data_IF_753597054392
#
_entry.id   IF_753597054392
#
_cell.length_a   1.000
_cell.length_b   1.000
_cell.length_c   1.000
_cell.angle_alpha   90.00
_cell.angle_beta   90.00
_cell.angle_gamma   90.00
#
_symmetry.space_group_name_H-M   'P 1'
#
loop_
_entity.id
_entity.type
_entity.pdbx_description
1 polymer ?
#
# COMPACT_ATOMS: atom_id res chain seq x y z
N UNK A 1 -66.15 -2.82 41.22
CA UNK A 1 -67.37 -1.61 41.65
C UNK A 1 -66.87 -1.51 43.06
N UNK A 2 -66.54 0.03 43.15
CA UNK A 2 -66.00 0.88 44.04
C UNK A 2 -64.97 1.38 44.33
N UNK A 3 -64.15 2.30 44.19
CA UNK A 3 -63.89 3.29 44.82
C UNK A 3 -63.03 3.44 46.20
N UNK A 4 -61.69 4.08 46.96
CA UNK A 4 -61.80 5.49 46.68
C UNK A 4 -60.23 5.86 46.42
N UNK A 5 -59.86 6.69 46.17
CA UNK A 5 -58.23 7.48 45.92
C UNK A 5 -57.94 8.50 46.92
N UNK A 6 -56.97 8.76 47.27
CA UNK A 6 -56.12 9.80 47.54
C UNK A 6 -55.53 10.11 48.58
N UNK A 7 -54.49 10.54 48.90
CA UNK A 7 -53.37 11.20 49.53
C UNK A 7 -52.65 10.59 50.09
N UNK A 8 -51.07 11.14 50.72
CA UNK A 8 -50.31 12.43 50.13
C UNK A 8 -48.58 12.16 50.75
N UNK A 9 -47.63 12.30 50.21
CA UNK A 9 -46.68 12.84 50.46
C UNK A 9 -45.18 12.29 50.39
N UNK A 10 -44.64 13.02 49.41
CA UNK A 10 -43.12 12.64 49.08
C UNK A 10 -42.51 12.67 50.52
N UNK A 11 -41.39 12.32 50.46
CA UNK A 11 -39.63 12.85 50.63
C UNK A 11 -38.61 13.09 49.42
N UNK A 12 -38.38 14.04 49.23
CA UNK A 12 -36.79 14.44 48.16
C UNK A 12 -35.98 14.18 48.30
N UNK A 13 -35.42 12.78 47.42
CA UNK A 13 -33.76 12.75 47.76
C UNK A 13 -32.61 13.64 47.06
N UNK A 14 -31.79 14.18 47.29
CA UNK A 14 -31.03 14.98 46.38
C UNK A 14 -29.90 14.34 46.07
N UNK A 15 -29.58 13.81 44.45
CA UNK A 15 -28.92 13.51 44.02
C UNK A 15 -27.42 14.15 43.57
N UNK A 16 -26.51 14.66 44.14
CA UNK A 16 -25.44 15.12 43.34
C UNK A 16 -24.88 14.56 42.49
N UNK A 17 -25.22 15.15 41.01
CA UNK A 17 -24.64 14.74 39.73
C UNK A 17 -23.12 15.17 40.07
N UNK A 18 -21.44 14.15 40.17
CA UNK A 18 -20.40 14.52 39.81
C UNK A 18 -20.31 14.33 38.37
N UNK A 19 -19.91 15.47 37.45
CA UNK A 19 -19.49 15.09 35.98
C UNK A 19 -18.77 14.24 36.20
N UNK A 20 -18.62 13.13 35.31
CA UNK A 20 -17.25 12.15 34.74
C UNK A 20 -16.29 12.85 33.25
N UNK A 21 -15.76 13.99 33.65
CA UNK A 21 -15.02 14.77 32.33
C UNK A 21 -14.53 13.20 31.92
N UNK A 22 -15.45 12.67 30.32
CA UNK A 22 -14.39 11.59 29.72
C UNK A 22 -13.24 12.24 28.57
N UNK A 23 -12.40 12.12 29.07
CA UNK A 23 -11.01 13.17 27.97
C UNK A 23 -11.38 11.88 27.00
N UNK A 24 -11.97 12.95 25.94
CA UNK A 24 -11.53 12.38 24.57
C UNK A 24 -9.89 12.05 23.95
N UNK A 25 -9.26 11.18 24.37
CA UNK A 25 -7.69 11.27 23.69
C UNK A 25 -7.57 10.95 22.27
N UNK A 26 -7.65 12.10 21.35
CA UNK A 26 -7.55 12.11 20.05
C UNK A 26 -6.37 11.83 19.69
N UNK A 27 -6.78 10.26 19.43
CA UNK A 27 -5.24 9.33 18.95
C UNK A 27 -4.64 9.77 17.39
N UNK A 28 -3.82 10.92 16.96
CA UNK A 28 -3.63 10.98 15.57
C UNK A 28 -3.33 9.82 14.41
N UNK A 29 -4.15 8.82 14.01
CA UNK A 29 -4.34 7.68 13.46
C UNK A 29 -4.10 8.30 12.06
N UNK A 30 -2.48 8.08 11.62
CA UNK A 30 -1.65 7.83 10.28
C UNK A 30 -2.68 7.01 9.73
N UNK A 31 -3.88 7.82 8.92
CA UNK A 31 -4.60 7.12 7.74
C UNK A 31 -3.52 6.60 6.77
N UNK A 32 -3.28 4.92 6.72
CA UNK A 32 -2.95 4.47 5.83
C UNK A 32 -3.93 4.15 5.01
N UNK A 33 -3.37 4.70 3.45
CA UNK A 33 -4.16 4.56 2.62
C UNK A 33 -4.84 2.99 2.33
N UNK A 34 -6.18 2.87 1.99
CA UNK A 34 -6.49 1.70 1.90
C UNK A 34 -5.86 1.04 0.74
N UNK A 35 -5.86 -0.30 0.80
CA UNK A 35 -5.33 -1.12 -0.37
C UNK A 35 -5.93 -1.37 -1.42
N UNK A 36 -5.80 -1.14 -2.69
CA UNK A 36 -6.78 -0.62 -3.37
C UNK A 36 -7.10 -2.07 -4.50
N UNK A 37 -5.72 -3.30 -3.94
CA UNK A 37 -6.08 -4.38 -4.29
C UNK A 37 -7.03 -5.33 -3.99
N UNK A 38 -8.20 -6.08 -4.74
CA UNK A 38 -9.11 -6.77 -4.63
C UNK A 38 -8.94 -7.95 -4.27
N UNK A 39 -8.96 -8.74 -2.31
CA UNK A 39 -8.67 -10.11 -2.05
C UNK A 39 -7.00 -9.59 -1.90
N UNK A 40 -6.54 -9.36 -1.29
CA UNK A 40 -4.78 -9.03 -1.74
C UNK A 40 -3.88 -10.04 -1.26
N UNK A 41 -4.31 -10.49 0.12
CA UNK A 41 -4.04 -11.59 0.95
C UNK A 41 -4.67 -13.44 0.46
N UNK A 42 -5.20 -13.30 -0.88
CA UNK A 42 -6.04 -14.63 -1.21
C UNK A 42 -7.01 -15.21 -0.07
N UNK A 43 -7.26 -14.49 0.71
CA UNK A 43 -8.03 -15.40 1.85
C UNK A 43 -9.74 -15.80 1.26
N UNK A 44 -10.21 -14.58 0.21
CA UNK A 44 -11.67 -14.92 0.05
C UNK A 44 -11.63 -15.82 -0.93
N UNK A 45 -12.69 -16.89 -1.05
CA UNK A 45 -13.00 -18.09 -1.63
C UNK A 45 -14.23 -17.68 -2.55
N UNK A 46 -14.58 -17.98 -3.88
CA UNK A 46 -15.77 -17.88 -4.21
C UNK A 46 -16.20 -19.58 -4.26
N UNK A 47 -15.52 -20.41 -5.00
CA UNK A 47 -15.78 -21.79 -3.91
C UNK A 47 -15.26 -22.45 -2.64
N UNK A 48 -15.52 -22.47 -1.76
CA UNK A 48 -15.29 -23.08 -0.84
C UNK A 48 -14.27 -24.52 -0.75
N UNK A 49 -13.92 -25.02 0.40
CA UNK A 49 -13.19 -26.13 -0.16
C UNK A 49 -14.12 -27.01 0.56
N UNK A 50 -14.79 -27.55 -0.20
CA UNK A 50 -16.30 -28.40 0.08
C UNK A 50 -15.91 -29.37 -0.67
N UNK A 51 -15.69 -30.80 -0.61
CA UNK A 51 -15.49 -31.97 -1.31
C UNK A 51 -14.22 -31.82 -2.14
N UNK A 52 -13.38 -31.12 -1.46
CA UNK A 52 -12.11 -31.14 -2.91
C UNK A 52 -11.20 -30.01 -2.47
N UNK A 53 -9.98 -30.24 -2.63
CA UNK A 53 -9.00 -29.16 -2.04
C UNK A 53 -9.32 -27.60 -2.53
N UNK A 54 -8.86 -26.45 -1.98
CA UNK A 54 -8.76 -25.11 -2.91
C UNK A 54 -7.86 -25.08 -3.87
N UNK A 55 -8.01 -24.49 -5.06
CA UNK A 55 -7.60 -24.50 -6.32
C UNK A 55 -7.42 -23.16 -6.82
N UNK A 56 -6.66 -22.76 -7.34
CA UNK A 56 -6.48 -21.25 -8.18
C UNK A 56 -8.22 -20.44 -8.72
N UNK A 57 -9.04 -21.41 -9.40
CA UNK A 57 -10.08 -21.42 -9.53
C UNK A 57 -11.09 -20.96 -8.48
N UNK A 58 -10.56 -21.43 -7.54
CA UNK A 58 -11.41 -21.49 -6.01
C UNK A 58 -11.28 -19.88 -5.02
N UNK A 59 -10.52 -19.27 -5.71
CA UNK A 59 -10.38 -17.33 -5.70
C UNK A 59 -10.89 -16.84 -6.03
N UNK A 60 -11.56 -15.63 -5.00
CA UNK A 60 -12.49 -14.67 -5.82
C UNK A 60 -11.55 -14.07 -6.31
N UNK A 61 -12.03 -13.30 -6.86
CA UNK A 61 -11.78 -12.37 -8.30
C UNK A 61 -9.98 -12.80 -9.11
N UNK A 62 -9.35 -12.72 -8.54
CA UNK A 62 -8.11 -13.76 -9.22
C UNK A 62 -8.19 -14.16 -10.42
N UNK A 63 -7.38 -13.76 -11.33
CA UNK A 63 -7.59 -14.73 -12.77
C UNK A 63 -6.73 -14.48 -13.61
N UNK A 64 -6.15 -15.07 -14.40
CA UNK A 64 -5.05 -15.26 -15.73
C UNK A 64 -5.60 -14.99 -16.94
N UNK A 65 -4.84 -14.16 -17.71
CA UNK A 65 -4.91 -14.07 -19.61
C UNK A 65 -5.14 -15.07 -20.06
N UNK A 66 -5.68 -15.62 -21.37
CA UNK A 66 -6.66 -16.59 -21.53
C UNK A 66 -5.78 -17.34 -22.20
N UNK A 67 -4.50 -17.21 -22.34
CA UNK A 67 -3.48 -17.64 -22.84
C UNK A 67 -1.81 -18.32 -22.16
N UNK A 68 -2.29 -17.56 -20.37
CA UNK A 68 -1.77 -18.28 -19.19
C UNK A 68 -2.27 -19.49 -19.00
N UNK A 69 -1.39 -20.40 -18.43
CA UNK A 69 -1.79 -21.32 -17.85
C UNK A 69 -1.88 -20.58 -16.08
N UNK A 70 -3.03 -21.63 -15.09
CA UNK A 70 -2.92 -21.49 -14.12
C UNK A 70 -2.12 -21.02 -13.33
N UNK A 71 -2.10 -20.08 -12.15
CA UNK A 71 -0.79 -20.20 -10.96
C UNK A 71 -1.53 -21.50 -9.79
N UNK A 72 -0.97 -21.94 -9.06
CA UNK A 72 -1.46 -22.87 -7.81
C UNK A 72 -1.49 -21.76 -7.09
N UNK A 73 -2.35 -23.03 -6.64
CA UNK A 73 -2.74 -22.01 -5.22
C UNK A 73 -3.18 -22.80 -3.95
N UNK A 74 -2.14 -22.63 -2.76
CA UNK A 74 -2.35 -23.07 -0.99
C UNK A 74 -3.28 -22.66 -0.21
N UNK A 75 -4.10 -23.62 0.61
CA UNK A 75 -4.60 -22.96 1.37
C UNK A 75 -4.89 -23.61 2.74
N UNK A 76 -4.79 -23.43 3.82
CA UNK A 76 -4.99 -24.03 4.97
C UNK A 76 -6.10 -25.62 4.85
N UNK A 77 -7.45 -24.96 4.78
CA UNK A 77 -8.19 -25.61 4.44
C UNK A 77 -8.07 -26.99 3.64
N UNK A 78 -7.42 -26.65 2.73
CA UNK A 78 -7.10 -28.25 1.95
C UNK A 78 -6.24 -29.38 2.92
N UNK A 79 -5.67 -29.22 3.43
CA UNK A 79 -4.47 -29.75 4.08
C UNK A 79 -5.58 -30.43 5.09
N UNK A 80 -6.66 -29.91 5.72
CA UNK A 80 -7.41 -30.05 6.94
C UNK A 80 -8.57 -31.24 6.09
N UNK A 81 -8.59 -31.10 4.76
CA UNK A 81 -9.54 -31.94 4.39
C UNK A 81 -8.98 -33.24 3.51
N UNK A 82 -7.86 -33.48 4.36
CA UNK A 82 -6.92 -34.59 3.16
C UNK A 82 -5.99 -34.46 1.83
N UNK A 83 -5.89 -32.86 1.92
CA UNK A 83 -5.36 -32.93 0.54
C UNK A 83 -3.70 -32.05 0.74
N UNK A 84 -2.99 -32.45 1.45
CA UNK A 84 -1.96 -31.74 1.76
C UNK A 84 -0.94 -31.53 0.93
N UNK A 85 -1.28 -31.27 -0.73
CA UNK A 85 -0.30 -30.82 -1.75
C UNK A 85 -0.89 -29.92 -1.78
N UNK A 86 -1.96 -29.72 -1.56
CA UNK A 86 -2.41 -27.97 -1.52
C UNK A 86 -2.81 -27.07 -0.28
N UNK A 87 -2.16 -27.98 0.64
CA UNK A 87 -2.18 -27.30 2.01
C UNK A 87 -1.12 -26.08 2.30
N UNK A 88 -1.37 -25.27 3.26
CA UNK A 88 -0.70 -24.29 3.94
C UNK A 88 -0.09 -25.09 5.23
N UNK A 89 1.17 -24.95 5.71
CA UNK A 89 2.26 -24.24 5.09
C UNK A 89 2.82 -25.40 4.48
N UNK A 90 2.60 -26.56 4.55
CA UNK A 90 3.46 -27.60 3.65
C UNK A 90 2.51 -27.95 2.42
N UNK A 91 3.16 -28.25 0.90
CA UNK A 91 2.74 -28.41 -0.25
C UNK A 91 3.47 -28.77 -1.21
N UNK A 92 2.90 -29.06 -2.48
CA UNK A 92 3.78 -30.17 -3.63
C UNK A 92 5.13 -29.69 -3.81
N UNK A 93 5.14 -27.84 -4.05
CA UNK A 93 6.61 -27.68 -4.07
C UNK A 93 7.54 -26.95 -3.11
N UNK A 94 7.15 -27.04 -2.24
CA UNK A 94 8.00 -26.90 -0.79
C UNK A 94 7.14 -26.65 0.63
N UNK A 95 7.86 -26.00 1.71
CA UNK A 95 7.05 -25.50 3.21
C UNK A 95 7.29 -24.04 2.58
N UNK A 96 6.23 -23.02 3.34
CA UNK A 96 6.15 -21.76 3.19
C UNK A 96 5.11 -21.93 5.00
N UNK A 97 5.00 -20.92 5.52
CA UNK A 97 4.29 -20.55 6.38
C UNK A 97 3.40 -18.88 5.69
N UNK A 98 2.22 -18.75 5.66
CA UNK A 98 1.57 -17.58 4.94
C UNK A 98 2.33 -16.39 5.62
N UNK A 99 2.49 -15.36 5.04
CA UNK A 99 2.73 -14.10 5.17
C UNK A 99 1.32 -13.11 6.38
N UNK A 100 0.32 -13.69 5.77
CA UNK A 100 -0.75 -13.15 6.88
C UNK A 100 -2.06 -14.24 6.52
N UNK A 101 -3.13 -14.47 7.30
CA UNK A 101 -3.90 -15.19 6.40
C UNK A 101 -3.60 -17.04 6.76
N UNK A 102 -4.74 -17.56 5.54
CA UNK A 102 -4.29 -19.05 5.28
C UNK A 102 -3.90 -19.40 4.04
N UNK A 103 -3.67 -18.44 3.29
CA UNK A 103 -3.52 -18.99 1.96
C UNK A 103 -2.37 -18.20 1.11
N UNK A 104 -1.86 -18.58 0.11
CA UNK A 104 -0.84 -18.21 -1.10
C UNK A 104 -1.36 -18.40 -1.90
N UNK A 105 -0.53 -17.68 -3.52
CA UNK A 105 -0.17 -18.33 -4.71
C UNK A 105 1.33 -18.52 -5.48
N UNK A 106 1.06 -19.81 -6.19
CA UNK A 106 2.55 -20.01 -5.97
C UNK A 106 3.01 -19.99 -8.00
N UNK A 107 3.81 -19.19 -8.20
CA UNK A 107 3.49 -18.77 -9.90
C UNK A 107 5.26 -19.63 -10.41
N UNK A 108 4.88 -19.25 -11.42
CA UNK A 108 6.40 -20.22 -12.35
C UNK A 108 6.97 -19.17 -12.80
N UNK A 109 8.19 -18.15 -13.20
CA UNK A 109 8.50 -17.51 -14.05
C UNK A 109 9.99 -17.84 -14.76
N UNK A 110 9.89 -19.28 -14.75
CA UNK A 110 10.92 -20.07 -15.71
C UNK A 110 10.51 -21.78 -15.97
N UNK A 111 11.03 -21.86 -16.79
CA UNK A 111 11.11 -23.83 -16.73
C UNK A 111 11.98 -24.01 -18.09
N UNK A 112 12.89 -24.31 -17.50
CA UNK A 112 13.98 -24.88 -18.27
C UNK A 112 13.96 -26.14 -19.46
N UNK A 113 12.90 -26.66 -19.38
CA UNK A 113 11.90 -27.56 -20.61
C UNK A 113 11.05 -27.36 -21.36
N UNK A 114 10.68 -26.04 -20.99
CA UNK A 114 9.30 -25.57 -22.17
C UNK A 114 10.03 -25.24 -22.98
N UNK A 115 9.40 -24.69 -24.33
CA UNK A 115 9.26 -24.67 -25.70
C UNK A 115 8.17 -23.42 -25.73
N UNK A 116 7.52 -22.92 -24.83
CA UNK A 116 7.00 -21.32 -24.98
C UNK A 116 7.83 -20.89 -23.55
N UNK A 117 7.55 -19.49 -23.50
CA UNK A 117 7.59 -18.40 -22.28
C UNK A 117 6.62 -18.99 -21.16
N UNK A 118 7.08 -19.27 -20.02
CA UNK A 118 6.54 -19.70 -18.73
C UNK A 118 5.39 -18.61 -18.90
N UNK A 119 3.97 -18.68 -19.20
CA UNK A 119 3.15 -18.32 -18.98
C UNK A 119 2.01 -18.46 -17.92
N UNK A 120 2.85 -17.84 -17.01
CA UNK A 120 2.40 -17.79 -15.43
C UNK A 120 1.50 -16.62 -15.09
N UNK A 121 0.91 -15.91 -15.35
CA UNK A 121 0.73 -14.67 -14.88
C UNK A 121 -0.76 -14.64 -14.06
N UNK A 122 -0.62 -13.72 -13.07
CA UNK A 122 -1.27 -13.81 -11.79
C UNK A 122 -2.13 -12.08 -11.95
N UNK A 123 -3.46 -12.17 -12.52
CA UNK A 123 -4.25 -10.87 -12.69
C UNK A 123 -5.24 -10.85 -11.28
N UNK A 124 -5.36 -9.83 -11.09
CA UNK A 124 -6.37 -9.48 -10.26
C UNK A 124 -6.80 -7.72 -10.27
N UNK A 125 -8.50 -8.10 -10.18
CA UNK A 125 -8.77 -6.64 -10.20
C UNK A 125 -8.45 -5.26 -9.15
N UNK A 126 -8.34 -4.25 -9.69
CA UNK A 126 -8.13 -3.24 -8.44
C UNK A 126 -9.88 -2.81 -7.76
N UNK A 127 -9.89 -2.45 -7.01
CA UNK A 127 -10.98 -2.06 -6.05
C UNK A 127 -11.87 -0.66 -6.52
N UNK A 128 -11.01 -0.23 -7.18
CA UNK A 128 -10.94 1.36 -8.05
C UNK A 128 -10.19 1.48 -9.33
N UNK A 129 -10.59 2.02 -10.37
CA UNK A 129 -9.50 3.11 -11.11
C UNK A 129 -8.82 3.76 -10.59
N UNK A 130 -7.62 3.71 -11.26
CA UNK A 130 -6.16 4.62 -10.61
C UNK A 130 -6.41 5.90 -11.47
N UNK A 131 -6.12 6.82 -10.34
CA UNK A 131 -6.47 8.27 -10.59
C UNK A 131 -4.63 8.57 -11.62
N UNK A 132 -4.71 9.51 -12.63
CA UNK A 132 -3.93 9.55 -13.47
C UNK A 132 -2.99 10.87 -12.95
N UNK A 133 -1.69 10.63 -13.06
CA UNK A 133 -0.58 11.64 -12.64
C UNK A 133 -0.64 11.76 -11.31
N UNK A 134 -1.43 10.44 -10.45
CA UNK A 134 -0.55 9.68 -9.04
C UNK A 134 0.16 9.19 -8.76
N UNK A 135 1.36 9.16 -7.88
CA UNK A 135 2.22 8.42 -7.44
C UNK A 135 1.29 6.87 -6.71
N UNK A 136 1.46 5.83 -7.03
CA UNK A 136 1.11 4.84 -6.27
C UNK A 136 2.44 3.81 -6.13
N UNK A 137 2.36 3.10 -4.71
CA UNK A 137 3.33 2.03 -3.96
C UNK A 137 2.73 1.01 -4.36
N UNK A 138 3.49 0.65 -4.42
CA UNK A 138 2.89 -1.16 -5.14
C UNK A 138 4.04 -2.32 -3.91
N UNK A 139 3.64 -3.37 -3.49
CA UNK A 139 4.39 -4.52 -2.76
C UNK A 139 3.66 -5.61 -2.84
N UNK A 140 4.81 -6.68 -2.66
CA UNK A 140 4.53 -8.06 -2.45
C UNK A 140 5.21 -9.17 -1.24
N UNK A 141 4.61 -9.80 -1.29
CA UNK A 141 5.79 -10.90 -0.32
C UNK A 141 5.98 -11.61 -1.32
N UNK A 142 7.86 -12.47 -1.23
CA UNK A 142 7.95 -13.18 -1.73
C UNK A 142 9.10 -14.70 -1.55
N UNK A 143 8.55 -15.55 -1.89
CA UNK A 143 9.11 -16.73 -0.98
C UNK A 143 9.96 -17.40 -2.41
N UNK A 144 11.30 -18.24 -2.68
CA UNK A 144 11.75 -19.05 -3.13
C UNK A 144 11.05 -20.24 -2.88
N UNK A 145 10.33 -21.14 -3.92
CA UNK A 145 9.74 -22.56 -3.42
C UNK A 145 10.96 -23.47 -2.99
N UNK A 146 10.99 -24.28 -2.25
CA UNK A 146 11.96 -25.53 -1.87
C UNK A 146 12.43 -26.16 -3.25
N UNK A 147 11.28 -26.45 -4.34
CA UNK A 147 11.33 -27.27 -4.78
C UNK A 147 12.07 -26.62 -6.09
N UNK A 148 12.24 -25.08 -5.87
CA UNK A 148 13.16 -24.45 -7.25
C UNK A 148 14.54 -24.71 -7.51
N UNK A 149 14.35 -24.79 -8.93
CA UNK A 149 15.39 -26.01 -9.61
C UNK A 149 17.02 -24.17 -10.06
N UNK A 150 15.45 -23.04 -10.52
CA UNK A 150 16.13 -21.67 -10.76
C UNK A 150 15.81 -20.50 -9.88
N UNK A 151 16.65 -19.25 -10.35
CA UNK A 151 15.57 -17.85 -9.56
C UNK A 151 15.90 -17.14 -10.96
N UNK A 152 14.74 -16.53 -10.65
CA UNK A 152 14.44 -15.55 -11.84
C UNK A 152 15.33 -13.90 -11.45
N UNK A 153 16.35 -13.24 -12.11
CA UNK A 153 16.29 -11.62 -11.25
C UNK A 153 15.17 -10.75 -11.23
N UNK A 154 13.96 -11.10 -11.63
CA UNK A 154 13.20 -9.87 -11.52
C UNK A 154 11.64 -10.62 -12.18
N UNK A 155 10.72 -9.68 -11.26
CA UNK A 155 9.58 -9.99 -11.46
C UNK A 155 8.84 -8.71 -12.49
N UNK A 156 7.51 -9.21 -12.97
CA UNK A 156 7.27 -7.18 -13.94
C UNK A 156 5.63 -7.40 -13.30
N UNK A 157 5.20 -6.01 -13.21
CA UNK A 157 3.98 -5.53 -12.77
C UNK A 157 3.39 -4.93 -13.92
N UNK A 158 2.15 -5.36 -14.94
CA UNK A 158 1.73 -4.31 -15.29
C UNK A 158 0.41 -3.82 -14.70
N UNK A 159 0.02 -2.21 -14.97
CA UNK A 159 -1.32 -1.57 -14.61
C UNK A 159 -2.25 -1.43 -15.92
N UNK A 160 -3.72 -1.89 -15.70
CA UNK A 160 -4.00 -1.97 -17.37
C UNK A 160 -5.72 -1.43 -17.48
N UNK A 161 -6.38 -1.01 -17.90
CA UNK A 161 -7.97 -0.54 -18.14
C UNK A 161 -8.74 -1.72 -18.05
N UNK A 162 -8.18 -2.58 -19.04
CA UNK A 162 -8.85 -4.20 -19.17
C UNK A 162 -8.03 -5.09 -19.02
N UNK A 163 -8.76 -6.35 -18.58
CA UNK A 163 -8.01 -7.42 -18.35
C UNK A 163 -7.33 -7.84 -19.68
N UNK A 164 -5.96 -8.20 -19.42
CA UNK A 164 -5.06 -8.37 -20.31
C UNK A 164 -5.91 -10.12 -21.53
N UNK A 165 -6.17 -9.89 -22.63
CA UNK A 165 -7.15 -11.13 -23.15
C UNK A 165 -6.02 -11.71 -24.08
N UNK A 166 -4.90 -11.39 -24.18
CA UNK A 166 -4.00 -12.21 -25.09
C UNK A 166 -2.40 -12.24 -24.40
N UNK A 167 -1.45 -13.41 -24.38
CA UNK A 167 0.26 -13.03 -24.46
C UNK A 167 0.71 -14.61 -25.45
N UNK A 168 0.56 -13.84 -26.66
CA UNK A 168 1.01 -14.54 -28.06
C UNK A 168 2.69 -14.80 -27.82
N UNK A 169 3.47 -14.00 -26.70
CA UNK A 169 4.65 -14.19 -26.87
C UNK A 169 5.48 -12.90 -27.47
N UNK A 170 4.55 -12.51 -28.06
CA UNK A 170 4.71 -10.61 -28.81
C UNK A 170 4.13 -9.79 -27.81
N UNK A 171 3.09 -10.01 -27.00
CA UNK A 171 2.55 -8.98 -26.13
C UNK A 171 2.89 -9.37 -24.65
N UNK A 172 4.21 -10.29 -24.75
CA UNK A 172 5.03 -10.27 -23.83
C UNK A 172 6.22 -9.35 -23.43
N UNK A 173 6.48 -9.27 -24.69
CA UNK A 173 7.85 -8.73 -24.78
C UNK A 173 7.06 -7.16 -24.83
N UNK A 174 6.00 -6.93 -25.56
CA UNK A 174 5.22 -5.65 -25.44
C UNK A 174 5.35 -4.89 -23.55
N UNK A 175 4.64 -6.50 -22.90
CA UNK A 175 4.48 -6.06 -20.93
C UNK A 175 6.13 -5.59 -20.80
N UNK A 176 7.46 -6.50 -21.15
CA UNK A 176 8.34 -5.97 -20.30
C UNK A 176 8.51 -4.30 -20.65
N UNK A 177 8.03 -3.84 -21.34
CA UNK A 177 8.27 -2.54 -21.69
C UNK A 177 7.34 -1.60 -21.14
N UNK A 178 6.31 -2.12 -21.10
CA UNK A 178 5.14 -1.47 -20.48
C UNK A 178 4.92 -1.97 -18.71
N UNK A 179 5.72 -2.70 -18.30
CA UNK A 179 5.91 -2.81 -16.83
C UNK A 179 6.24 -1.44 -16.44
N UNK A 180 5.22 -1.20 -15.47
CA UNK A 180 5.11 0.01 -14.55
C UNK A 180 5.98 -0.34 -13.35
N UNK A 181 5.89 -1.23 -12.84
CA UNK A 181 7.01 -1.55 -11.39
C UNK A 181 7.82 -2.66 -12.19
N UNK A 182 9.04 -3.23 -12.02
CA UNK A 182 9.87 -3.96 -12.11
C UNK A 182 10.60 -4.22 -10.59
N UNK A 183 10.46 -5.67 -9.90
CA UNK A 183 10.74 -5.78 -8.72
C UNK A 183 12.06 -6.97 -8.89
N UNK A 184 13.12 -6.94 -8.03
CA UNK A 184 13.93 -7.47 -7.57
C UNK A 184 14.19 -8.50 -6.84
N UNK A 185 14.18 -9.69 -7.51
CA UNK A 185 13.68 -11.29 -7.10
C UNK A 185 15.49 -11.64 -6.71
N UNK A 186 16.37 -11.09 -6.78
CA UNK A 186 17.58 -11.74 -6.55
C UNK A 186 18.20 -11.88 -4.87
N UNK A 187 17.84 -11.63 -4.00
CA UNK A 187 17.38 -11.88 -2.82
C UNK A 187 16.71 -12.87 -2.23
N UNK A 188 15.86 -12.93 -3.04
CA UNK A 188 14.82 -13.92 -2.62
C UNK A 188 15.03 -15.68 -2.12
N UNK A 189 15.09 -16.27 -1.43
CA UNK A 189 15.55 -17.43 -0.77
C UNK A 189 14.45 -18.35 -0.39
N UNK A 190 14.85 -19.23 -0.15
CA UNK A 190 13.50 -20.60 0.49
C UNK A 190 12.90 -20.47 2.19
N UNK A 191 13.83 -19.18 2.71
CA UNK A 191 14.12 -19.52 4.50
C UNK A 191 12.90 -18.54 4.77
N UNK A 192 12.57 -17.46 4.39
CA UNK A 192 11.53 -15.91 4.61
C UNK A 192 11.22 -15.65 3.56
N UNK A 193 9.90 -14.81 3.59
CA UNK A 193 9.65 -13.79 3.03
C UNK A 193 10.22 -12.47 2.38
N UNK A 194 10.51 -12.49 1.34
CA UNK A 194 11.48 -10.99 1.06
C UNK A 194 10.24 -9.88 0.61
N UNK A 195 9.88 -8.73 1.37
CA UNK A 195 9.28 -7.79 0.89
C UNK A 195 9.92 -7.11 -0.54
N UNK A 196 9.28 -7.19 -1.58
CA UNK A 196 9.49 -5.90 -2.79
C UNK A 196 8.66 -5.23 -3.43
N UNK A 197 9.18 -4.20 -3.59
CA UNK A 197 8.18 -3.10 -3.58
C UNK A 197 8.82 -2.30 -5.03
N UNK A 198 8.05 -1.03 -5.09
CA UNK A 198 8.23 -0.16 -6.27
C UNK A 198 7.54 0.94 -6.11
N UNK A 199 7.37 2.09 -7.14
CA UNK A 199 6.26 3.08 -7.24
C UNK A 199 6.43 3.22 -8.59
N UNK A 200 5.53 3.56 -9.51
CA UNK A 200 4.91 4.39 -10.53
C UNK A 200 3.77 5.32 -10.30
N UNK A 201 4.05 6.40 -11.88
CA UNK A 201 2.63 7.07 -11.86
C UNK A 201 1.90 6.77 -12.90
N UNK A 202 0.56 6.82 -12.51
CA UNK A 202 -0.36 5.98 -12.94
C UNK A 202 -1.31 7.00 -14.36
N UNK A 203 -0.96 6.67 -15.67
CA UNK A 203 -1.65 7.43 -16.75
C UNK A 203 -3.36 7.32 -16.29
N UNK A 204 -3.77 6.91 -15.39
CA UNK A 204 -5.61 6.87 -15.25
C UNK A 204 -6.34 5.93 -15.91
N UNK A 205 -6.99 5.39 -15.38
CA UNK A 205 -7.69 4.20 -15.65
C UNK A 205 -7.65 2.83 -15.11
N UNK A 206 -6.52 2.46 -15.23
CA UNK A 206 -6.06 1.19 -14.53
C UNK A 206 -7.23 0.33 -13.96
N UNK A 207 -7.60 -0.09 -13.93
CA UNK A 207 -8.16 -1.33 -13.19
C UNK A 207 -8.24 -2.56 -12.54
N UNK A 208 -6.78 -3.13 -13.61
CA UNK A 208 -6.39 -4.33 -13.34
C UNK A 208 -4.86 -4.56 -12.82
N UNK A 209 -4.13 -5.49 -12.03
CA UNK A 209 -2.89 -5.62 -12.20
C UNK A 209 -2.59 -6.73 -12.83
N UNK A 210 -1.53 -7.28 -13.51
CA UNK A 210 -0.84 -8.42 -14.04
C UNK A 210 0.56 -8.72 -13.62
N UNK A 211 1.16 -9.48 -12.48
CA UNK A 211 2.35 -10.17 -12.15
C UNK A 211 3.08 -11.30 -13.11
N UNK A 212 4.05 -11.15 -13.16
CA UNK A 212 4.63 -12.39 -13.93
C UNK A 212 6.24 -12.04 -13.99
N UNK A 213 6.93 -12.84 -15.37
CA UNK A 213 8.22 -12.33 -15.73
C UNK A 213 7.80 -11.94 -17.15
N UNK A 214 8.22 -11.24 -18.04
CA UNK A 214 7.59 -10.82 -19.12
C UNK A 214 8.78 -11.18 -19.90
N UNK A 215 9.91 -11.15 -19.40
CA UNK A 215 11.30 -11.14 -20.89
C UNK A 215 11.18 -12.63 -21.05
N UNK A 216 10.53 -13.15 -20.94
CA UNK A 216 10.46 -14.79 -21.96
C UNK A 216 11.35 -15.44 -22.04
N UNK A 217 11.34 -16.69 -22.72
CA UNK A 217 12.57 -17.39 -22.30
C UNK A 217 13.96 -16.68 -23.72
N UNK A 218 13.75 -15.67 -24.40
CA UNK A 218 14.56 -15.38 -25.27
C UNK A 218 15.98 -14.98 -24.93
N UNK A 219 15.97 -14.09 -23.56
CA UNK A 219 16.84 -14.48 -22.74
C UNK A 219 16.57 -14.11 -21.16
N UNK A 220 16.27 -15.17 -20.51
CA UNK A 220 16.08 -15.20 -18.90
C UNK A 220 17.43 -15.10 -18.31
N UNK A 221 17.10 -13.76 -17.92
CA UNK A 221 18.00 -13.43 -16.92
C UNK A 221 17.99 -14.76 -15.58
N UNK A 222 18.39 -15.84 -15.09
CA UNK A 222 18.35 -16.76 -14.55
C UNK A 222 19.57 -16.88 -14.00
N UNK A 223 19.81 -17.32 -12.71
CA UNK A 223 20.33 -18.63 -12.10
C UNK A 223 19.88 -19.90 -11.46
N UNK A 224 21.08 -20.95 -11.74
CA UNK A 224 20.67 -22.18 -11.54
C UNK A 224 21.14 -21.96 -9.64
N UNK A 225 20.17 -22.68 -9.01
CA UNK A 225 20.13 -22.80 -7.42
C UNK A 225 20.35 -23.96 -7.08
N UNK A 226 19.74 -24.98 -7.50
CA UNK A 226 20.44 -26.47 -7.21
C UNK A 226 19.49 -27.64 -7.96
N UNK A 227 19.83 -28.61 -7.69
CA UNK A 227 19.26 -29.45 -7.69
C UNK A 227 17.62 -29.84 -7.34
N UNK A 228 16.60 -30.65 -7.73
CA UNK A 228 15.44 -30.48 -6.91
C UNK A 228 14.97 -31.84 -7.35
N UNK A 229 14.11 -32.49 -6.55
CA UNK A 229 13.27 -33.59 -6.74
C UNK A 229 11.88 -33.39 -7.35
N UNK A 230 11.65 -32.20 -7.76
CA UNK A 230 9.98 -31.78 -8.50
C UNK A 230 10.46 -32.29 -9.87
N UNK A 231 9.92 -32.84 -10.89
CA UNK A 231 9.99 -33.31 -11.93
C UNK A 231 10.55 -32.40 -13.18
N UNK A 232 10.12 -30.88 -13.14
CA UNK A 232 10.40 -30.19 -13.78
C UNK A 232 11.49 -28.81 -13.26
N UNK A 233 12.49 -28.62 -13.93
CA UNK A 233 13.28 -27.25 -13.34
C UNK A 233 12.99 -26.45 -14.04
N UNK A 234 12.49 -25.98 -12.91
CA UNK A 234 11.86 -24.87 -12.45
C UNK A 234 12.37 -23.25 -12.04
N UNK A 235 11.98 -21.85 -12.27
CA UNK A 235 12.13 -21.02 -11.37
C UNK A 235 10.30 -21.31 -10.88
N UNK A 236 10.35 -20.87 -9.61
CA UNK A 236 8.76 -21.40 -8.40
C UNK A 236 9.21 -20.11 -7.33
N UNK A 237 8.27 -19.55 -7.51
CA UNK A 237 7.90 -18.37 -6.11
C UNK A 237 6.12 -18.55 -5.76
N UNK A 238 6.14 -18.79 -4.42
CA UNK A 238 5.40 -18.24 -3.67
C UNK A 238 4.95 -16.64 -3.45
N UNK A 239 3.65 -16.12 -3.53
CA UNK A 239 3.33 -14.63 -3.63
C UNK A 239 2.25 -14.55 -2.70
N UNK A 240 2.37 -13.24 -1.71
CA UNK A 240 1.56 -13.22 -0.83
C UNK A 240 1.24 -11.70 -0.15
N UNK A 241 0.33 -11.23 0.61
CA UNK A 241 0.06 -9.95 1.03
C UNK A 241 0.44 -9.10 0.03
N UNK A 242 -0.45 -8.56 -1.16
CA UNK A 242 -0.07 -7.75 -1.62
C UNK A 242 -0.77 -6.49 -1.10
N UNK A 243 -0.29 -5.44 -1.54
CA UNK A 243 -0.46 -3.97 -1.58
C UNK A 243 -0.06 -3.24 -2.39
N UNK A 244 -1.43 -1.85 -2.51
CA UNK A 244 -1.35 -1.14 -3.85
C UNK A 244 -1.91 0.34 -3.13
N UNK A 245 -1.09 0.86 -2.62
CA UNK A 245 -2.27 2.71 -2.41
C UNK A 245 -1.67 3.87 -2.79
N UNK A 246 -2.05 4.95 -3.27
CA UNK A 246 -0.79 6.04 -3.23
C UNK A 246 0.13 6.21 -2.35
N UNK A 247 1.34 6.39 -2.96
CA UNK A 247 2.72 6.68 -2.22
C UNK A 247 1.84 8.30 -0.88
N UNK A 248 2.64 7.69 0.15
CA UNK A 248 2.20 8.74 1.21
C UNK A 248 3.83 10.01 1.05
N UNK A 249 3.41 11.42 0.44
CA UNK A 249 3.84 11.95 0.19
C UNK A 249 3.51 12.94 0.82
N UNK A 250 2.65 13.51 1.20
CA UNK A 250 2.03 14.63 2.16
C UNK A 250 1.96 13.79 4.18
N UNK A 251 2.62 14.92 4.46
CA UNK A 251 2.39 15.23 5.75
C UNK A 251 1.10 15.67 5.87
N UNK A 252 0.04 15.12 6.56
CA UNK A 252 -1.59 15.75 6.57
C UNK A 252 -1.22 17.14 7.01
N UNK A 253 -1.55 17.73 5.85
CA UNK A 253 -2.15 19.51 6.08
C UNK A 253 -3.87 19.13 6.34
N UNK A 254 -3.55 19.26 8.03
CA UNK A 254 -5.09 19.56 8.52
C UNK A 254 -5.40 20.75 7.56
N UNK A 255 -6.58 20.73 6.80
CA UNK A 255 -7.27 21.59 5.75
C UNK A 255 -8.13 22.27 7.15
N UNK A 256 -8.21 22.46 8.67
CA UNK A 256 -8.71 23.31 9.50
C UNK A 256 -7.09 24.30 9.78
N UNK A 257 -7.51 25.21 8.85
CA UNK A 257 -7.15 26.41 9.91
C UNK A 257 -5.43 26.78 9.42
N UNK A 258 -5.55 27.81 8.06
CA UNK A 258 -4.35 28.06 7.27
C UNK A 258 -4.01 30.08 8.30
N UNK A 259 -2.59 29.66 8.47
CA UNK A 259 -1.64 30.55 8.44
C UNK A 259 -2.36 31.53 7.02
N UNK A 260 -2.05 32.88 7.37
CA UNK A 260 -2.01 33.76 6.22
C UNK A 260 -0.87 34.69 5.79
N UNK A 261 -0.32 34.32 4.59
CA UNK A 261 1.18 34.92 4.65
C UNK A 261 1.18 35.73 3.43
N UNK A 262 1.90 36.84 3.59
CA UNK A 262 1.78 37.87 2.51
C UNK A 262 3.22 38.54 2.62
N UNK A 263 4.06 38.01 1.10
CA UNK A 263 5.61 38.91 0.83
C UNK A 263 5.12 40.38 0.41
N UNK A 264 6.09 41.60 0.87
CA UNK A 264 5.90 42.45 0.10
C UNK A 264 7.22 42.99 -0.63
N UNK A 265 7.25 42.55 -1.52
CA UNK A 265 8.75 42.73 -2.53
C UNK A 265 9.35 44.11 -2.41
N UNK A 266 8.69 45.24 -2.25
CA UNK A 266 8.96 46.96 -1.69
C UNK A 266 9.77 46.79 -0.50
N UNK A 267 9.53 46.32 0.10
CA UNK A 267 9.81 46.67 1.90
C UNK A 267 10.38 45.19 2.06
N UNK A 268 10.82 44.05 1.33
CA UNK A 268 11.28 43.02 1.48
C UNK A 268 11.12 42.14 3.19
N UNK A 269 9.71 42.70 3.37
CA UNK A 269 8.85 42.10 4.61
C UNK A 269 7.97 40.79 3.77
N UNK A 270 7.68 39.93 5.10
CA UNK A 270 6.88 38.85 5.27
C UNK A 270 6.37 39.58 6.02
N UNK A 271 4.84 39.29 5.95
CA UNK A 271 3.97 39.25 7.16
C UNK A 271 3.32 37.85 7.05
N UNK A 272 3.03 37.46 8.89
CA UNK A 272 2.78 36.50 8.94
C UNK A 272 1.29 36.71 10.21
N UNK A 273 0.14 36.19 9.53
CA UNK A 273 -1.67 36.81 10.58
C UNK A 273 -1.61 35.39 10.43
N UNK A 274 -1.96 35.22 11.74
CA UNK A 274 -2.85 34.41 12.04
C UNK A 274 -4.01 35.18 12.50
N UNK A 275 -4.69 33.13 13.41
CA UNK A 275 -6.10 33.87 13.89
C UNK A 275 -6.21 34.93 14.69
N UNK A 276 -7.65 35.41 14.54
CA UNK A 276 -7.87 36.51 15.54
C UNK A 276 -7.99 36.07 17.32
N UNK A 277 -7.26 35.92 18.21
CA UNK A 277 -7.04 35.70 19.67
C UNK A 277 -6.06 34.48 19.72
N UNK A 278 -5.40 33.98 19.05
CA UNK A 278 -4.28 32.95 18.88
C UNK A 278 -3.07 33.31 19.66
N UNK A 279 -2.64 33.36 20.54
CA UNK A 279 -1.32 33.25 20.75
C UNK A 279 0.09 32.41 20.26
N UNK A 280 0.41 32.83 19.24
CA UNK A 280 1.75 32.16 18.72
C UNK A 280 2.30 31.96 19.73
N UNK A 281 3.88 30.88 20.09
CA UNK A 281 4.59 30.40 20.71
C UNK A 281 5.87 31.09 20.22
N UNK A 282 6.29 30.57 19.11
CA UNK A 282 6.88 30.87 18.12
C UNK A 282 6.78 30.73 16.75
N UNK A 283 7.52 31.55 15.26
CA UNK A 283 7.02 31.46 14.43
C UNK A 283 8.78 31.63 13.99
N UNK A 284 8.83 29.99 12.84
CA UNK A 284 10.27 29.79 12.35
C UNK A 284 10.00 29.88 11.17
N UNK A 285 10.91 30.46 10.52
CA UNK A 285 11.66 30.36 8.98
C UNK A 285 12.61 28.86 8.41
N UNK A 286 11.99 28.07 7.74
CA UNK A 286 13.52 27.17 7.64
C UNK A 286 13.43 27.64 5.65
N UNK A 287 14.63 26.95 5.37
CA UNK A 287 14.86 26.86 3.80
C UNK A 287 14.07 25.32 3.58
N UNK A 288 14.14 24.88 2.01
CA UNK A 288 13.82 23.88 1.35
C UNK A 288 14.34 22.78 1.75
N UNK A 289 15.86 22.56 2.78
CA UNK A 289 16.42 21.46 2.98
C UNK A 289 15.53 21.27 4.00
N UNK A 290 15.10 22.13 5.14
CA UNK A 290 14.47 22.01 6.38
C UNK A 290 15.00 22.57 7.31
N UNK A 291 16.66 23.42 7.02
CA UNK A 291 17.12 23.98 7.74
C UNK A 291 16.56 25.27 7.94
N UNK A 292 16.65 25.42 9.58
CA UNK A 292 16.23 26.81 10.56
C UNK A 292 16.82 28.19 9.95
N UNK A 293 16.08 29.60 9.23
CA UNK A 293 16.78 30.17 8.59
C UNK A 293 16.79 31.66 9.66
N UNK A 294 15.49 31.29 10.29
CA UNK A 294 15.00 32.22 11.18
C UNK A 294 14.22 32.03 12.62
N UNK A 295 14.00 32.67 13.67
CA UNK A 295 13.50 31.99 14.72
C UNK A 295 12.76 33.57 15.29
N UNK A 296 11.20 33.82 15.15
CA UNK A 296 10.56 34.96 15.88
C UNK A 296 9.40 34.23 17.34
N UNK A 297 9.70 35.14 18.09
CA UNK A 297 8.80 35.01 19.41
C UNK A 297 7.37 35.39 18.44
N UNK A 298 5.99 34.68 18.80
CA UNK A 298 4.96 34.86 18.56
C UNK A 298 4.25 35.79 19.22
N UNK A 299 3.59 36.73 18.53
CA UNK A 299 2.69 37.69 19.07
C UNK A 299 1.32 37.70 18.57
N UNK A 300 0.70 38.36 19.45
CA UNK A 300 -0.97 38.15 19.10
C UNK A 300 -1.16 38.51 17.43
N UNK A 301 -2.02 38.12 16.78
CA UNK A 301 -2.67 38.53 15.52
C UNK A 301 -1.54 38.27 14.30
N UNK A 302 -0.47 39.03 14.39
CA UNK A 302 0.32 39.33 13.36
C UNK A 302 1.88 39.25 13.62
N UNK A 303 3.10 38.41 12.79
CA UNK A 303 4.74 38.50 13.01
C UNK A 303 4.93 39.37 11.73
N UNK A 304 5.76 40.50 11.81
CA UNK A 304 7.18 40.65 10.32
C UNK A 304 8.10 40.74 10.46
N UNK A 305 8.44 40.06 9.70
CA UNK A 305 10.06 39.04 9.58
C UNK A 305 10.17 39.98 8.27
N UNK A 306 11.49 40.87 8.73
CA UNK A 306 12.83 41.26 7.74
C UNK A 306 13.39 40.04 6.79
N UNK A 307 13.44 39.81 5.46
CA UNK A 307 14.06 39.08 4.60
C UNK A 307 14.84 39.32 3.58
N UNK A 308 15.32 40.33 4.06
CA UNK A 308 15.96 41.30 2.98
C UNK A 308 17.16 40.69 2.83
N UNK A 309 17.85 40.18 4.02
CA UNK A 309 19.03 38.76 3.83
C UNK A 309 18.82 37.63 3.10
N UNK A 310 17.74 37.23 2.68
CA UNK A 310 17.54 35.79 2.12
C UNK A 310 17.53 35.70 1.10
N UNK A 311 18.18 34.65 -0.09
CA UNK A 311 18.04 34.84 -1.74
C UNK A 311 16.41 34.33 -1.76
N UNK A 312 16.51 34.80 -3.14
CA UNK A 312 14.92 34.58 -3.66
C UNK A 312 15.07 33.07 -3.83
N UNK A 313 13.89 32.70 -3.07
CA UNK A 313 12.99 31.08 -3.56
C UNK A 313 12.27 30.81 -2.80
N UNK A 314 12.07 29.56 -2.68
CA UNK A 314 10.65 29.20 -1.34
C UNK A 314 11.25 28.84 0.09
N UNK A 315 10.15 28.63 0.77
CA UNK A 315 10.73 28.79 2.24
C UNK A 315 9.51 28.44 2.89
N UNK A 316 9.35 27.56 4.15
CA UNK A 316 8.58 26.84 4.96
C UNK A 316 8.47 27.79 5.62
N UNK A 317 6.85 28.26 6.82
CA UNK A 317 7.06 28.81 8.05
C UNK A 317 6.51 28.27 8.82
N UNK A 318 6.18 27.78 9.70
CA UNK A 318 6.30 27.24 10.88
C UNK A 318 5.81 27.62 12.55
N UNK A 319 4.64 27.73 12.41
CA UNK A 319 4.16 28.53 14.06
C UNK A 319 3.75 27.39 14.89
N UNK A 320 3.79 27.47 15.88
CA UNK A 320 3.48 26.42 17.27
C UNK A 320 2.49 27.27 18.17
N UNK A 321 1.46 27.44 18.11
CA UNK A 321 0.17 27.66 19.47
C UNK A 321 -0.60 26.73 19.89
N UNK A 322 -0.91 26.45 20.69
CA UNK A 322 -1.43 25.57 21.64
C UNK A 322 -1.24 24.14 21.56
N UNK A 323 0.59 24.03 21.77
CA UNK A 323 0.63 22.59 21.57
C UNK A 323 -0.01 22.06 19.67
N UNK A 324 -0.27 22.87 19.28
CA UNK A 324 0.00 22.62 17.64
C UNK A 324 0.95 23.07 16.50
N UNK A 325 1.36 22.21 15.77
CA UNK A 325 2.24 23.02 14.75
C UNK A 325 1.14 23.38 13.37
N UNK A 326 1.51 24.59 12.89
CA UNK A 326 0.89 24.71 11.55
C UNK A 326 2.32 25.47 10.28
N UNK A 327 1.66 24.68 9.29
CA UNK A 327 2.75 25.07 8.26
C UNK A 327 2.02 25.88 7.03
N UNK A 328 3.15 26.56 6.17
CA UNK A 328 2.18 27.06 5.06
C UNK A 328 3.64 27.29 3.82
N UNK A 329 3.59 27.48 2.73
CA UNK A 329 5.03 27.94 2.07
C UNK A 329 4.85 29.16 1.69
N UNK A 330 6.03 29.81 1.68
CA UNK A 330 6.18 31.07 0.95
C UNK A 330 7.01 31.14 -0.31
N UNK A 331 6.75 31.63 -1.38
CA UNK A 331 7.78 32.26 -2.10
C UNK A 331 8.34 34.03 -1.96
N UNK A 332 9.46 34.35 -2.20
CA UNK A 332 10.26 35.53 -1.62
C UNK A 332 10.91 35.76 -2.57
N UNK A 333 10.81 36.76 -3.67
CA UNK A 333 11.22 37.10 -4.87
C UNK A 333 12.22 38.40 -4.62
#
# INVERSE_FOLDING_TARGET
MCRAALTSREPRMWWKCLPLAFGLSLSAHLAHGQNLILNPGFEELEVPCVGGPATFSSLQAWTHPVCSENVSFAHACSAALGFPTHGTPANLIGYQEPVDGLGYVAMYTYDRYSTFPPSYYLTGPLLVPLDGGTEYCFSLHVSLADQSAYRTSYLHVIFTEELPNSCNGVDTLVWVHDAQVVLNTTDADTSSWSLLSGSFVAAGGESYLTIGNFVGMLDPDTMYFGPTTFPAQRAMYYIDALELRPCVVAVEEYEEMTLRTTYDPGSRSLSIIGLPKTNWNRVVLLDMAGRMVTSHPGRLGSVQIDVSGLSAGFYIIQAVAAGKQYSTRVAIF
#
